data_IF_752136471293
#
_entry.id   IF_752136471293
#
_cell.length_a   1.000
_cell.length_b   1.000
_cell.length_c   1.000
_cell.angle_alpha   90.00
_cell.angle_beta   90.00
_cell.angle_gamma   90.00
#
_symmetry.space_group_name_H-M   'P 1'
#
loop_
_entity.id
_entity.type
_entity.pdbx_description
1 polymer ?
#
# COMPACT_ATOMS: atom_id res chain seq x y z
N UNK A 1 19.56 6.03 24.99
CA UNK A 1 18.19 5.84 24.49
C UNK A 1 17.04 7.03 25.55
N UNK A 2 16.47 7.57 25.04
CA UNK A 2 15.36 8.32 25.71
C UNK A 2 14.44 7.81 26.66
N UNK A 3 14.00 8.16 27.53
CA UNK A 3 12.72 7.76 28.26
C UNK A 3 11.65 8.98 28.62
N UNK A 4 10.21 8.47 27.89
CA UNK A 4 9.69 9.26 28.43
C UNK A 4 8.15 8.69 28.85
N UNK A 5 7.81 8.74 29.98
CA UNK A 5 6.59 8.65 30.83
C UNK A 5 5.83 9.61 30.65
N UNK A 6 5.45 10.82 30.16
CA UNK A 6 4.15 11.35 29.91
C UNK A 6 3.79 11.02 28.35
N UNK A 7 2.33 11.31 28.74
CA UNK A 7 1.26 10.94 27.60
C UNK A 7 0.85 12.05 26.72
N UNK A 8 1.49 13.00 27.52
CA UNK A 8 1.03 14.45 26.82
C UNK A 8 2.68 14.89 26.41
N UNK A 9 3.39 14.49 26.06
CA UNK A 9 4.38 14.18 25.21
C UNK A 9 4.27 15.25 24.15
N UNK A 10 5.10 15.88 23.51
CA UNK A 10 4.75 16.62 22.07
C UNK A 10 5.10 15.34 20.85
N UNK A 11 6.27 14.12 21.41
CA UNK A 11 6.49 13.37 20.46
C UNK A 11 5.17 12.32 20.51
N UNK A 12 4.30 11.83 21.72
CA UNK A 12 3.40 11.02 21.70
C UNK A 12 2.10 11.87 20.91
N UNK A 13 1.79 13.00 21.27
CA UNK A 13 0.59 14.24 20.71
C UNK A 13 0.81 13.49 18.78
N UNK A 14 2.44 13.80 18.53
CA UNK A 14 2.82 13.90 17.30
C UNK A 14 2.20 12.52 16.42
N UNK A 15 2.66 11.28 17.18
CA UNK A 15 2.55 9.84 16.91
C UNK A 15 0.70 9.58 16.80
N UNK A 16 0.01 9.85 17.86
CA UNK A 16 -1.18 10.09 17.44
C UNK A 16 -2.24 10.59 16.36
N UNK A 17 -1.49 11.89 16.18
CA UNK A 17 -2.12 12.97 14.71
C UNK A 17 -1.35 11.80 13.50
N UNK A 18 -0.25 11.54 14.22
CA UNK A 18 -0.22 10.61 12.10
C UNK A 18 -0.78 9.25 12.15
N UNK A 19 -1.35 8.65 13.44
CA UNK A 19 -2.17 7.54 13.61
C UNK A 19 -3.77 7.83 12.31
N UNK A 20 -4.17 9.37 13.25
CA UNK A 20 -5.47 9.64 13.19
C UNK A 20 -5.57 10.13 11.88
N UNK A 21 -4.26 11.21 11.25
CA UNK A 21 -4.64 12.33 10.27
C UNK A 21 -4.41 11.93 8.75
N UNK A 22 -4.48 11.39 7.72
CA UNK A 22 -3.86 11.35 6.11
C UNK A 22 -3.36 12.69 5.83
N UNK A 23 -4.27 13.87 5.96
CA UNK A 23 -3.74 14.74 6.26
C UNK A 23 -2.29 15.48 6.78
N UNK A 24 -2.27 14.76 8.25
CA UNK A 24 -1.35 14.84 9.23
C UNK A 24 -0.29 14.60 8.55
N UNK A 25 -0.05 13.30 7.87
CA UNK A 25 0.58 12.45 7.40
C UNK A 25 1.91 13.22 6.18
N UNK A 26 0.74 13.66 5.48
CA UNK A 26 1.36 14.35 4.17
C UNK A 26 1.85 15.66 4.85
N UNK A 27 1.41 16.39 5.95
CA UNK A 27 2.07 17.53 6.24
C UNK A 27 3.06 17.81 6.69
N UNK A 28 3.36 16.59 7.66
CA UNK A 28 4.69 16.24 8.44
C UNK A 28 5.80 15.84 7.33
N UNK A 29 5.37 14.38 6.52
CA UNK A 29 6.28 14.17 5.97
C UNK A 29 6.28 12.68 6.25
N UNK A 30 5.92 12.17 6.96
CA UNK A 30 5.96 10.82 8.07
C UNK A 30 4.65 9.83 7.68
N UNK A 31 4.85 8.84 8.15
CA UNK A 31 3.66 7.63 8.99
C UNK A 31 4.09 6.88 9.36
N UNK A 32 3.08 6.60 10.37
CA UNK A 32 3.36 5.41 11.37
C UNK A 32 3.50 4.02 11.13
N UNK A 33 4.08 3.28 11.65
CA UNK A 33 3.87 2.06 11.26
C UNK A 33 4.14 1.12 12.91
N UNK A 34 3.20 0.12 12.72
CA UNK A 34 3.60 -0.84 14.59
C UNK A 34 3.84 -2.23 14.19
N UNK A 35 4.54 -2.64 15.59
CA UNK A 35 5.28 -3.80 15.45
C UNK A 35 6.12 -3.79 14.84
N UNK A 36 6.52 -5.52 16.24
CA UNK A 36 8.17 -5.24 15.86
C UNK A 36 8.52 -6.07 14.76
N UNK A 37 8.07 -7.07 14.05
CA UNK A 37 8.62 -7.83 12.73
C UNK A 37 8.67 -6.61 11.68
N UNK A 38 7.52 -5.67 11.61
CA UNK A 38 7.68 -4.36 10.48
C UNK A 38 8.67 -3.23 11.47
N UNK A 39 8.86 -3.54 11.77
CA UNK A 39 10.51 -2.51 12.29
C UNK A 39 12.01 -3.44 11.75
N UNK A 40 11.21 -5.24 11.94
CA UNK A 40 12.80 -5.68 11.39
C UNK A 40 12.98 -5.84 9.80
N UNK A 41 11.48 -5.75 9.08
CA UNK A 41 11.46 -5.55 7.95
C UNK A 41 12.10 -4.49 7.47
N UNK A 42 11.32 -2.92 7.80
CA UNK A 42 12.08 -1.73 7.64
C UNK A 42 13.59 -1.83 7.95
N UNK A 43 14.46 -1.85 8.87
CA UNK A 43 15.78 -2.05 8.92
C UNK A 43 16.14 -3.09 8.04
N UNK A 44 15.42 -3.90 7.87
CA UNK A 44 16.29 -5.06 6.47
C UNK A 44 16.38 -4.00 4.95
N UNK A 45 14.91 -3.53 4.96
CA UNK A 45 15.22 -3.29 3.76
C UNK A 45 15.65 -1.38 3.65
N UNK A 46 16.16 -0.92 4.54
CA UNK A 46 16.94 0.85 4.56
C UNK A 46 15.80 1.63 4.56
N UNK A 47 14.22 0.73 5.07
CA UNK A 47 13.38 2.19 5.29
C UNK A 47 14.12 3.76 5.37
N UNK A 48 13.19 4.66 5.42
CA UNK A 48 14.36 5.87 6.15
C UNK A 48 13.34 6.24 7.50
N UNK A 49 13.99 5.38 8.30
CA UNK A 49 13.23 5.42 10.00
C UNK A 49 13.69 7.01 10.59
N UNK A 50 12.97 7.71 10.72
CA UNK A 50 13.06 8.87 11.80
C UNK A 50 12.95 8.84 13.15
N UNK A 51 11.92 8.10 14.03
CA UNK A 51 11.52 7.69 15.38
C UNK A 51 11.02 6.71 15.68
N UNK A 52 11.88 5.75 16.59
CA UNK A 52 11.20 4.54 17.24
C UNK A 52 10.92 4.59 18.29
N UNK A 53 9.92 4.06 19.08
CA UNK A 53 9.39 3.90 20.85
C UNK A 53 9.10 2.50 20.51
N UNK A 54 9.82 2.33 21.85
CA UNK A 54 9.87 0.78 22.21
C UNK A 54 8.88 0.88 23.50
N UNK A 55 8.04 -0.36 23.96
CA UNK A 55 7.82 -0.52 25.23
C UNK A 55 8.99 -0.79 26.02
N UNK A 56 8.76 -0.25 27.20
CA UNK A 56 10.14 -1.11 28.61
C UNK A 56 9.63 -2.57 28.09
N UNK A 57 10.91 -3.27 28.55
CA UNK A 57 10.97 -4.64 28.69
C UNK A 57 11.26 -4.89 26.95
N UNK A 58 10.98 -4.35 25.78
CA UNK A 58 11.75 -4.71 24.38
C UNK A 58 12.96 -4.39 23.81
N UNK A 59 13.75 -5.39 23.39
CA UNK A 59 15.18 -4.94 23.12
C UNK A 59 15.28 -4.15 21.92
N UNK A 60 15.55 -2.99 21.86
CA UNK A 60 16.13 -2.13 21.03
C UNK A 60 16.85 -3.12 19.81
N UNK A 61 16.39 -3.10 18.34
CA UNK A 61 17.48 -3.87 17.71
C UNK A 61 18.38 -2.54 17.49
N UNK A 62 19.56 -2.76 16.34
CA UNK A 62 20.86 -1.88 16.02
C UNK A 62 19.93 -1.00 14.97
N UNK A 63 19.75 0.23 15.44
CA UNK A 63 19.46 1.56 14.49
C UNK A 63 20.51 2.11 13.89
N UNK A 64 20.20 2.44 12.94
CA UNK A 64 20.66 3.62 11.94
C UNK A 64 21.12 4.90 12.65
N UNK A 65 22.51 5.49 12.42
CA UNK A 65 23.05 6.81 13.02
C UNK A 65 21.72 7.77 12.57
N UNK A 66 21.07 8.64 13.68
CA UNK A 66 20.34 9.35 12.85
C UNK A 66 18.61 9.62 13.58
N UNK A 67 18.43 7.96 13.72
CA UNK A 67 17.03 7.74 14.33
C UNK A 67 16.69 7.81 15.41
N UNK A 68 15.88 8.60 15.63
CA UNK A 68 15.31 8.85 17.43
C UNK A 68 15.05 7.56 17.92
N UNK A 69 15.97 6.97 19.35
CA UNK A 69 14.92 6.25 19.92
C UNK A 69 14.58 6.41 21.13
N UNK A 70 13.47 6.27 21.76
CA UNK A 70 12.78 6.14 22.53
C UNK A 70 11.80 4.92 23.01
N UNK A 71 12.09 5.08 24.48
CA UNK A 71 11.32 4.09 25.48
C UNK A 71 10.55 4.43 26.24
N UNK A 72 9.47 4.05 26.74
CA UNK A 72 7.99 4.40 27.04
C UNK A 72 7.75 3.01 27.87
N UNK A 73 6.72 3.24 29.11
CA UNK A 73 6.00 2.20 29.59
C UNK A 73 4.70 2.14 28.96
N UNK A 74 4.29 1.25 29.43
CA UNK A 74 3.23 -0.17 28.71
C UNK A 74 2.28 0.91 28.55
N UNK A 75 1.37 1.50 29.33
CA UNK A 75 0.41 2.74 29.77
C UNK A 75 0.21 3.91 28.65
N UNK A 76 1.65 4.21 28.48
CA UNK A 76 1.86 5.69 27.33
C UNK A 76 2.20 4.65 25.96
N UNK A 77 2.92 3.39 25.84
CA UNK A 77 2.88 2.44 24.58
C UNK A 77 1.26 2.81 24.33
N UNK A 78 0.10 1.94 24.98
CA UNK A 78 -1.29 1.65 24.54
C UNK A 78 -1.51 3.21 24.52
N UNK A 79 -1.45 4.39 24.83
CA UNK A 79 -2.24 5.53 24.53
C UNK A 79 -2.03 6.18 22.80
N UNK A 80 -0.86 5.46 22.51
CA UNK A 80 -0.66 6.00 20.86
C UNK A 80 -0.58 5.02 20.00
N UNK A 81 -0.79 3.62 19.99
CA UNK A 81 -0.68 2.44 19.20
C UNK A 81 -1.74 2.97 18.33
N UNK A 82 -2.41 2.15 17.33
CA UNK A 82 -2.86 1.85 16.42
C UNK A 82 -3.98 0.72 17.23
N UNK A 83 -2.98 -0.24 18.13
CA UNK A 83 -3.74 -1.65 18.03
C UNK A 83 -4.09 -1.43 19.61
N UNK A 84 -5.52 -2.03 19.83
CA UNK A 84 -6.07 -2.57 21.22
C UNK A 84 -4.97 -3.53 21.63
N UNK A 85 -4.25 -4.38 21.59
CA UNK A 85 -2.75 -5.06 21.90
C UNK A 85 -1.61 -4.33 21.20
N UNK A 86 -1.13 -3.76 21.80
CA UNK A 86 0.34 -3.04 21.24
C UNK A 86 1.53 -4.09 21.08
N UNK A 87 2.05 -4.25 20.30
CA UNK A 87 2.84 -5.33 19.82
C UNK A 87 4.55 -4.93 20.26
N UNK A 88 4.64 -3.87 20.71
CA UNK A 88 5.73 -3.59 21.81
C UNK A 88 7.08 -2.69 21.28
N UNK A 89 6.38 -2.19 19.68
CA UNK A 89 7.02 -1.13 19.30
C UNK A 89 6.21 -0.11 17.99
N UNK A 90 6.65 1.29 17.91
CA UNK A 90 6.01 2.01 17.14
C UNK A 90 7.32 2.43 16.23
N UNK A 91 7.03 3.14 14.90
CA UNK A 91 7.85 3.97 14.24
C UNK A 91 7.56 4.18 13.67
N UNK A 92 8.33 5.62 13.25
CA UNK A 92 7.79 6.50 11.77
C UNK A 92 9.04 5.99 10.79
N UNK A 93 8.19 6.18 9.63
CA UNK A 93 9.12 6.58 8.43
C UNK A 93 8.59 7.64 7.26
N UNK A 94 9.52 8.27 6.88
CA UNK A 94 9.20 9.48 5.81
C UNK A 94 8.41 9.15 4.64
N UNK A 95 7.39 9.33 4.12
CA UNK A 95 6.68 9.43 3.59
C UNK A 95 7.57 9.27 1.93
N UNK A 96 7.60 8.38 0.86
CA UNK A 96 8.27 8.32 -0.54
C UNK A 96 7.88 9.65 -1.05
N UNK A 97 8.67 9.64 -2.00
CA UNK A 97 7.98 10.61 -3.13
C UNK A 97 7.15 9.73 -3.80
N UNK A 98 5.66 10.35 -4.21
CA UNK A 98 4.62 9.30 -4.90
C UNK A 98 4.74 10.74 -6.19
N UNK A 99 5.34 11.16 -6.69
CA UNK A 99 5.65 12.09 -7.69
C UNK A 99 5.73 11.15 -9.18
N UNK A 100 4.60 10.98 -10.35
CA UNK A 100 4.84 10.34 -11.14
C UNK A 100 6.29 10.19 -11.94
N UNK A 101 6.84 9.10 -12.24
CA UNK A 101 7.78 8.79 -13.31
C UNK A 101 7.54 9.76 -14.67
N UNK A 102 8.40 10.23 -15.45
CA UNK A 102 8.37 10.17 -17.02
C UNK A 102 8.12 9.32 -17.64
N UNK A 103 8.30 8.20 -17.39
CA UNK A 103 7.73 7.25 -17.93
C UNK A 103 8.37 6.14 -17.24
N UNK A 104 7.11 4.73 -17.61
CA UNK A 104 7.25 3.55 -17.08
C UNK A 104 8.37 2.75 -17.72
N UNK A 105 9.31 2.03 -16.96
CA UNK A 105 10.21 1.41 -17.73
C UNK A 105 9.90 -0.58 -17.06
N UNK A 106 9.34 -0.40 -16.53
CA UNK A 106 8.74 -1.95 -16.08
C UNK A 106 7.74 -2.43 -16.71
N UNK A 107 7.56 -3.96 -16.87
CA UNK A 107 6.74 -4.75 -17.47
C UNK A 107 5.45 -5.12 -17.24
N UNK A 108 4.80 -5.08 -15.73
CA UNK A 108 3.63 -5.26 -14.84
C UNK A 108 3.25 -3.98 -13.85
N UNK A 109 2.22 -3.45 -14.33
CA UNK A 109 1.08 -2.79 -13.11
C UNK A 109 -0.09 -3.05 -12.80
N UNK A 110 0.01 -2.37 -11.58
CA UNK A 110 -1.40 -2.98 -10.79
C UNK A 110 -2.44 -1.23 -10.63
N UNK A 111 -3.52 -1.33 -11.09
CA UNK A 111 -4.35 0.11 -11.23
C UNK A 111 -5.33 -0.19 -10.36
N UNK A 112 -5.51 -0.24 -8.85
CA UNK A 112 -6.72 0.29 -8.04
C UNK A 112 -7.55 1.17 -7.96
N UNK A 113 -8.72 0.75 -8.57
CA UNK A 113 -9.83 1.90 -8.77
C UNK A 113 -10.92 1.95 -7.72
N UNK A 114 -10.82 3.14 -6.80
CA UNK A 114 -11.70 3.16 -5.71
C UNK A 114 -11.44 2.10 -4.34
N UNK A 115 -10.43 1.34 -4.38
CA UNK A 115 -10.62 0.22 -3.87
C UNK A 115 -10.39 1.07 -2.29
N UNK A 116 -10.84 0.95 -1.12
CA UNK A 116 -11.32 1.44 0.05
C UNK A 116 -11.36 0.82 1.25
N UNK A 117 -11.00 -0.37 1.37
CA UNK A 117 -10.97 -1.00 2.27
C UNK A 117 -8.95 -1.19 2.49
N UNK A 118 -8.44 -0.49 4.02
CA UNK A 118 -6.87 -0.72 3.87
C UNK A 118 -6.60 -2.15 4.04
N UNK A 119 -7.11 -3.23 4.32
CA UNK A 119 -6.84 -4.19 4.59
C UNK A 119 -6.51 -4.92 3.19
N UNK A 120 -7.46 -4.73 1.88
CA UNK A 120 -7.58 -5.14 0.69
C UNK A 120 -6.30 -4.51 0.33
N UNK A 121 -6.28 -3.08 0.41
CA UNK A 121 -5.21 -2.38 -0.40
C UNK A 121 -3.83 -2.78 0.74
N UNK A 122 -3.34 -2.96 1.69
CA UNK A 122 -2.77 -3.97 1.97
C UNK A 122 -2.24 -4.98 1.34
N UNK A 123 -3.28 -5.89 1.73
CA UNK A 123 -2.69 -7.12 1.12
C UNK A 123 -2.74 -7.13 -0.42
N UNK A 124 -3.14 -6.75 -1.40
CA UNK A 124 -2.57 -6.43 -3.04
C UNK A 124 -1.27 -5.98 -2.99
N UNK A 125 -0.89 -4.79 -2.34
CA UNK A 125 0.85 -4.44 -2.12
C UNK A 125 1.64 -5.65 -1.82
N UNK A 126 0.91 -6.17 -0.39
CA UNK A 126 2.06 -7.45 -0.50
C UNK A 126 1.81 -8.54 -1.35
N UNK A 127 0.79 -8.72 -2.28
CA UNK A 127 0.89 -10.09 -3.22
C UNK A 127 1.86 -9.07 -4.38
N UNK A 128 1.44 -7.53 -4.72
CA UNK A 128 2.79 -7.07 -5.90
C UNK A 128 3.82 -6.96 -5.56
N UNK A 129 4.29 -6.88 -4.31
CA UNK A 129 5.31 -7.21 -4.43
C UNK A 129 6.17 -9.03 -4.17
N UNK A 130 5.20 -10.09 -3.69
CA UNK A 130 5.75 -11.08 -4.12
C UNK A 130 5.75 -11.98 -5.21
N UNK A 131 5.01 -11.14 -6.43
CA UNK A 131 4.86 -11.05 -7.96
C UNK A 131 5.85 -10.39 -8.69
N UNK A 132 6.52 -9.91 -8.31
CA UNK A 132 7.34 -8.47 -8.49
C UNK A 132 6.52 -7.41 -9.40
N UNK A 133 5.62 -6.99 -9.30
CA UNK A 133 5.10 -5.95 -9.95
C UNK A 133 6.13 -4.72 -9.65
N UNK A 134 5.82 -4.25 -11.12
CA UNK A 134 6.81 -3.03 -11.00
C UNK A 134 6.19 -1.66 -10.07
N UNK A 135 4.96 -1.33 -10.41
CA UNK A 135 4.49 -0.59 -9.45
C UNK A 135 2.30 -0.78 -9.25
N UNK A 136 2.47 -0.05 -8.44
CA UNK A 136 0.87 0.18 -8.39
C UNK A 136 0.16 1.58 -8.29
N UNK A 137 -0.68 1.91 -8.74
CA UNK A 137 -1.01 3.07 -9.43
C UNK A 137 -3.06 3.03 -8.37
N UNK A 138 -3.09 4.25 -7.26
CA UNK A 138 -4.37 3.91 -6.68
C UNK A 138 -5.13 5.63 -7.39
N UNK A 139 -6.19 5.32 -8.20
CA UNK A 139 -6.63 6.28 -8.41
C UNK A 139 -8.04 6.58 -8.03
N UNK A 140 -9.02 7.17 -7.74
CA UNK A 140 -10.11 7.70 -7.52
C UNK A 140 -9.89 7.49 -5.57
N UNK A 141 -10.88 7.17 -5.08
CA UNK A 141 -11.35 7.21 -3.35
C UNK A 141 -10.64 6.11 -3.04
N UNK A 142 -8.91 5.61 -3.09
CA UNK A 142 -8.75 3.95 -2.07
C UNK A 142 -8.33 4.59 -1.02
N UNK A 143 -8.48 3.45 -0.18
CA UNK A 143 -7.54 3.95 0.96
C UNK A 143 -6.26 4.31 0.97
N UNK A 144 -5.80 4.88 2.16
CA UNK A 144 -4.39 5.39 2.29
C UNK A 144 -3.25 4.79 2.45
N UNK A 145 -2.59 4.18 1.55
CA UNK A 145 -1.26 2.94 1.88
C UNK A 145 -0.68 3.22 2.74
N UNK A 146 -0.70 4.73 3.53
CA UNK A 146 0.43 4.64 4.59
C UNK A 146 -0.67 5.11 5.60
N UNK A 147 -1.63 4.53 5.51
CA UNK A 147 -1.94 4.32 7.20
C UNK A 147 -1.74 3.28 8.00
N UNK A 148 -1.48 3.21 9.19
CA UNK A 148 -1.26 2.47 9.52
C UNK A 148 -1.74 0.81 9.43
N UNK A 149 -2.92 0.32 9.58
CA UNK A 149 -3.70 -0.25 8.58
C UNK A 149 -3.22 -1.02 7.85
N UNK A 150 -3.10 0.08 6.62
CA UNK A 150 -2.50 -0.71 5.25
C UNK A 150 -1.21 -1.03 5.49
N UNK A 151 -0.40 -0.54 6.13
CA UNK A 151 1.27 -0.61 6.33
C UNK A 151 1.34 -1.57 6.90
N UNK A 152 0.71 -2.09 7.67
CA UNK A 152 0.84 -3.29 8.71
C UNK A 152 0.64 -4.67 7.69
N UNK A 153 -0.65 -4.21 6.96
CA UNK A 153 -1.06 -5.16 6.17
C UNK A 153 -0.06 -5.79 4.77
N UNK A 154 0.72 -4.85 4.67
CA UNK A 154 1.71 -5.12 3.11
C UNK A 154 2.58 -5.80 3.83
N UNK A 155 3.10 -6.32 5.21
CA UNK A 155 3.90 -6.77 5.77
C UNK A 155 5.34 -6.57 5.48
N UNK A 156 5.39 -4.87 5.35
CA UNK A 156 6.81 -4.59 4.92
C UNK A 156 7.09 -4.10 3.02
N UNK A 157 6.08 -4.76 2.68
CA UNK A 157 5.91 -4.17 0.95
C UNK A 157 5.76 -3.30 0.85
N UNK A 158 5.16 -1.90 1.30
CA UNK A 158 5.26 -0.75 1.46
C UNK A 158 6.78 -0.26 1.22
N UNK A 159 7.81 -0.56 2.02
CA UNK A 159 9.19 -0.40 2.16
C UNK A 159 10.09 -0.56 0.62
N UNK A 160 9.20 -1.47 -0.15
CA UNK A 160 10.29 -1.85 -1.32
C UNK A 160 9.23 -1.68 -2.61
N UNK A 161 7.68 -1.02 -2.66
CA UNK A 161 7.19 -1.21 -3.53
C UNK A 161 6.69 0.20 -4.02
N UNK A 162 6.88 0.93 -5.26
CA UNK A 162 6.65 1.96 -6.08
C UNK A 162 4.77 1.92 -5.51
N UNK A 163 4.28 2.95 -4.83
CA UNK A 163 2.96 3.05 -4.87
C UNK A 163 2.68 4.75 -5.12
N UNK A 164 1.52 5.26 -5.78
CA UNK A 164 1.60 6.32 -7.19
C UNK A 164 0.19 6.54 -6.95
N UNK A 165 -0.15 7.54 -6.81
CA UNK A 165 -1.33 8.41 -6.16
C UNK A 165 -1.57 9.35 -7.49
N UNK A 166 -2.76 9.53 -8.79
CA UNK A 166 -2.94 9.86 -9.67
C UNK A 166 -4.28 10.10 -9.76
N UNK A 167 -4.65 10.99 -10.64
CA UNK A 167 -6.17 11.22 -11.62
C UNK A 167 -5.87 9.60 -12.48
N UNK A 168 -7.11 9.76 -12.96
CA UNK A 168 -7.55 8.81 -14.09
C UNK A 168 -6.38 9.25 -15.33
N UNK A 169 -6.81 10.48 -16.08
CA UNK A 169 -6.34 11.17 -17.18
C UNK A 169 -4.55 11.18 -16.94
N UNK A 170 -4.18 11.20 -15.67
CA UNK A 170 -2.63 11.66 -15.02
C UNK A 170 -2.21 10.20 -15.52
N UNK A 171 -2.46 9.02 -14.78
CA UNK A 171 -2.43 7.94 -15.24
C UNK A 171 -2.12 7.30 -16.66
N UNK A 172 -3.34 7.65 -17.61
CA UNK A 172 -3.35 7.67 -18.74
C UNK A 172 -2.29 7.98 -19.94
N UNK A 173 -2.74 9.50 -19.29
CA UNK A 173 -1.16 10.10 -20.06
C UNK A 173 0.03 9.80 -19.80
N UNK A 174 0.32 8.67 -18.78
CA UNK A 174 1.51 8.21 -18.29
C UNK A 174 1.54 6.45 -19.01
N UNK A 175 0.73 6.22 -19.26
CA UNK A 175 0.32 4.34 -19.96
C UNK A 175 0.74 4.72 -21.25
N UNK A 176 0.12 5.63 -21.94
CA UNK A 176 0.16 5.97 -23.63
C UNK A 176 1.60 6.66 -23.93
N UNK A 177 2.24 7.37 -23.29
CA UNK A 177 3.69 7.71 -23.23
C UNK A 177 4.29 6.66 -23.03
N UNK A 178 4.49 5.40 -22.49
CA UNK A 178 5.13 4.71 -22.17
C UNK A 178 4.73 3.23 -22.53
N UNK A 179 3.77 3.36 -23.85
CA UNK A 179 3.39 2.16 -24.70
C UNK A 179 2.84 1.31 -23.76
N UNK A 180 2.12 1.45 -22.82
CA UNK A 180 1.50 0.24 -21.94
C UNK A 180 0.35 0.17 -22.12
N UNK A 181 -0.55 -1.16 -22.28
CA UNK A 181 -1.83 -1.15 -22.75
C UNK A 181 -2.44 -1.32 -20.81
N UNK A 182 -3.62 -1.02 -20.78
CA UNK A 182 -4.32 -1.12 -20.10
C UNK A 182 -5.57 -1.89 -20.36
N UNK A 183 -5.55 -3.18 -19.04
CA UNK A 183 -7.13 -3.85 -19.34
C UNK A 183 -7.35 -3.71 -17.87
N UNK A 184 -8.94 -4.14 -17.62
CA UNK A 184 -9.31 -3.74 -17.01
C UNK A 184 -10.19 -5.01 -16.50
N UNK A 185 -10.49 -5.41 -15.33
CA UNK A 185 -10.98 -6.35 -14.32
C UNK A 185 -12.49 -6.49 -14.11
N UNK A 186 -13.35 -6.12 -15.08
CA UNK A 186 -14.43 -6.24 -15.55
C UNK A 186 -15.49 -7.32 -16.64
N UNK A 187 -16.88 -6.67 -17.36
CA UNK A 187 -17.62 -7.87 -17.97
C UNK A 187 -17.72 -6.76 -18.53
N UNK A 188 -17.62 -6.80 -20.48
CA UNK A 188 -18.07 -6.22 -21.35
C UNK A 188 -18.00 -7.06 -22.30
N UNK A 189 -18.45 -6.54 -23.37
CA UNK A 189 -18.70 -7.18 -24.35
C UNK A 189 -17.63 -8.26 -25.59
N UNK A 190 -16.31 -7.44 -25.36
CA UNK A 190 -15.20 -7.48 -25.71
C UNK A 190 -14.43 -8.16 -24.76
N UNK A 191 -14.73 -8.69 -23.28
CA UNK A 191 -14.27 -9.17 -22.20
C UNK A 191 -13.33 -10.98 -22.91
N UNK A 192 -12.15 -11.08 -22.48
CA UNK A 192 -11.31 -12.10 -23.14
C UNK A 192 -10.93 -13.10 -21.36
N UNK A 193 -11.16 -14.47 -21.97
CA UNK A 193 -10.49 -14.92 -20.32
C UNK A 193 -9.18 -13.98 -19.83
N UNK A 194 -9.21 -14.28 -18.79
CA UNK A 194 -7.53 -13.77 -18.32
C UNK A 194 -6.42 -14.44 -18.88
N UNK A 195 -6.56 -15.75 -18.98
CA UNK A 195 -6.04 -17.10 -19.54
C UNK A 195 -5.45 -16.77 -21.20
N UNK A 196 -5.95 -16.09 -21.73
CA UNK A 196 -6.01 -15.72 -23.01
C UNK A 196 -5.36 -14.26 -23.19
N UNK A 197 -5.49 -13.30 -22.17
CA UNK A 197 -4.96 -12.03 -22.56
C UNK A 197 -3.41 -11.93 -22.52
N UNK A 198 -3.28 -11.12 -23.22
CA UNK A 198 -1.23 -10.81 -23.38
C UNK A 198 -1.06 -9.79 -22.35
N UNK A 199 -0.51 -10.71 -21.50
CA UNK A 199 -0.52 -9.45 -20.01
C UNK A 199 1.31 -9.32 -19.73
N UNK A 200 2.45 -9.98 -20.97
CA UNK A 200 3.77 -9.50 -20.89
C UNK A 200 4.15 -8.60 -20.64
N UNK A 201 3.56 -7.36 -21.26
CA UNK A 201 3.78 -6.04 -20.49
C UNK A 201 2.36 -5.36 -20.75
N UNK A 202 2.27 -4.95 -19.41
CA UNK A 202 0.92 -4.57 -19.40
C UNK A 202 0.89 -3.62 -17.94
N UNK A 203 -0.41 -2.57 -17.50
CA UNK A 203 -1.45 -2.49 -16.93
C UNK A 203 -2.38 -3.14 -16.47
N UNK A 204 -3.15 -3.37 -15.24
CA UNK A 204 -4.10 -4.10 -15.26
C UNK A 204 -5.23 -3.30 -14.07
N UNK A 205 -6.14 -3.14 -14.29
CA UNK A 205 -7.09 -2.16 -13.03
C UNK A 205 -8.20 -3.51 -12.69
N UNK A 206 -8.05 -3.00 -11.28
CA UNK A 206 -9.06 -3.50 -10.29
C UNK A 206 -10.10 -3.02 -9.50
N UNK A 207 -11.41 -2.95 -9.90
CA UNK A 207 -12.42 -2.25 -9.13
C UNK A 207 -12.07 -2.54 -7.81
N UNK A 208 -13.32 -1.61 -7.17
CA UNK A 208 -14.11 -1.95 -6.08
C UNK A 208 -15.07 -2.90 -5.62
N UNK A 209 -14.67 -3.40 -4.50
CA UNK A 209 -16.02 -5.07 -4.06
C UNK A 209 -17.57 -4.67 -4.77
N UNK A 210 -17.76 -3.25 -4.47
CA UNK A 210 -19.45 -3.06 -4.35
C UNK A 210 -19.76 -2.59 -5.95
N UNK A 211 -18.70 -1.76 -6.29
CA UNK A 211 -18.74 -0.96 -7.76
C UNK A 211 -18.35 -1.68 -8.89
N UNK A 212 -17.18 -2.25 -9.10
CA UNK A 212 -16.49 -2.79 -9.70
C UNK A 212 -15.26 -1.74 -10.17
N UNK A 213 -15.12 -1.21 -11.17
CA UNK A 213 -13.74 -0.05 -12.14
C UNK A 213 -15.24 0.79 -12.32
N UNK A 214 -14.58 1.96 -12.30
CA UNK A 214 -15.25 3.36 -12.76
C UNK A 214 -15.57 3.56 -14.21
N UNK A 215 -16.58 4.00 -14.75
CA UNK A 215 -16.94 4.57 -15.89
C UNK A 215 -15.88 5.17 -16.65
N UNK A 216 -15.36 5.73 -15.93
CA UNK A 216 -13.94 6.75 -16.56
C UNK A 216 -12.72 6.08 -16.51
N UNK A 217 -12.26 4.89 -15.73
CA UNK A 217 -11.56 3.84 -15.67
C UNK A 217 -11.49 2.68 -17.24
N UNK A 218 -12.97 2.59 -16.78
CA UNK A 218 -13.68 1.51 -18.31
C UNK A 218 -13.28 1.99 -19.78
N UNK A 219 -13.48 3.20 -19.85
CA UNK A 219 -13.67 3.71 -21.08
C UNK A 219 -12.06 3.72 -21.62
N UNK A 220 -10.96 4.06 -20.60
CA UNK A 220 -9.65 4.01 -21.03
C UNK A 220 -9.01 2.67 -21.12
N UNK A 221 -9.62 1.55 -20.51
CA UNK A 221 -8.97 -0.04 -20.74
C UNK A 221 -9.40 0.01 -22.52
N UNK A 222 -8.00 -0.46 -23.07
CA UNK A 222 -8.01 -1.32 -24.38
C UNK A 222 -8.86 -2.50 -24.41
N UNK A 223 -8.82 -3.22 -23.59
CA UNK A 223 -9.87 -4.28 -23.40
C UNK A 223 -10.18 -4.89 -21.60
N UNK A 224 -11.14 -5.25 -21.49
CA UNK A 224 -11.70 -6.43 -20.11
C UNK A 224 -11.26 -7.92 -20.16
N UNK A 225 -10.95 -7.93 -19.04
CA UNK A 225 -10.15 -9.13 -18.58
C UNK A 225 -11.07 -9.76 -17.44
N UNK A 226 -11.43 -11.37 -17.43
CA UNK A 226 -12.23 -12.39 -16.32
C UNK A 226 -11.54 -12.65 -16.32
N UNK A 227 -11.53 -13.37 -14.99
CA UNK A 227 -11.26 -14.75 -14.30
C UNK A 227 -11.92 -15.06 -14.51
N UNK A 228 -11.58 -16.71 -14.99
CA UNK A 228 -13.06 -18.04 -15.13
C UNK A 228 -13.21 -18.59 -14.16
N UNK A 229 -14.27 -18.44 -13.45
CA UNK A 229 -15.21 -18.92 -12.46
C UNK A 229 -16.15 -19.83 -12.48
N UNK A 230 -16.85 -20.32 -11.47
CA UNK A 230 -17.93 -21.22 -10.88
C UNK A 230 -19.29 -19.86 -11.50
N UNK A 231 -20.24 -20.48 -12.26
CA UNK A 231 -21.76 -19.75 -12.45
C UNK A 231 -21.81 -19.11 -11.16
N UNK A 232 -21.88 -20.17 -10.06
CA UNK A 232 -22.03 -19.86 -9.02
C UNK A 232 -21.45 -18.44 -8.33
N UNK A 233 -20.59 -17.98 -8.59
CA UNK A 233 -19.56 -16.89 -7.95
C UNK A 233 -19.78 -15.85 -9.18
N UNK A 234 -19.71 -14.70 -8.63
CA UNK A 234 -20.34 -13.33 -9.70
C UNK A 234 -18.73 -12.88 -9.37
N UNK A 235 -18.42 -12.60 -8.28
CA UNK A 235 -17.14 -11.77 -8.10
C UNK A 235 -15.96 -12.60 -7.02
N UNK A 236 -15.11 -11.99 -7.18
CA UNK A 236 -14.12 -12.45 -6.03
C UNK A 236 -13.67 -10.53 -5.01
N UNK A 237 -13.15 -11.30 -3.88
CA UNK A 237 -12.79 -10.31 -3.15
C UNK A 237 -11.55 -8.93 -3.86
N UNK A 238 -11.34 -7.93 -3.81
CA UNK A 238 -10.63 -7.41 -4.67
C UNK A 238 -8.89 -7.90 -4.33
N UNK A 239 -8.77 -8.06 -3.21
CA UNK A 239 -7.23 -8.62 -3.23
C UNK A 239 -7.24 -10.20 -3.34
N UNK A 240 -7.89 -10.55 -3.69
CA UNK A 240 -8.20 -12.15 -4.47
C UNK A 240 -8.14 -11.94 -5.79
N UNK A 241 -8.55 -11.36 -6.32
CA UNK A 241 -8.62 -11.19 -7.99
C UNK A 241 -7.70 -10.78 -8.33
N UNK A 242 -7.06 -9.26 -7.61
CA UNK A 242 -5.60 -8.75 -7.89
C UNK A 242 -4.43 -9.94 -7.92
N UNK A 243 -4.49 -10.67 -6.84
CA UNK A 243 -3.40 -11.68 -6.66
C UNK A 243 -3.60 -12.61 -7.77
N UNK A 244 -4.83 -13.29 -8.05
CA UNK A 244 -4.96 -14.38 -9.39
C UNK A 244 -4.36 -13.16 -10.43
N UNK A 245 -4.30 -12.31 -11.09
CA UNK A 245 -4.16 -11.90 -12.14
C UNK A 245 -2.63 -11.48 -12.02
N UNK A 246 -2.52 -11.31 -10.61
CA UNK A 246 -0.48 -10.47 -10.36
C UNK A 246 0.01 -11.90 -10.62
N UNK A 247 -0.49 -13.08 -10.29
CA UNK A 247 -0.01 -14.70 -10.87
C UNK A 247 0.37 -14.88 -12.10
N UNK A 248 -1.01 -14.62 -13.52
CA UNK A 248 -0.84 -14.89 -13.88
C UNK A 248 -0.01 -13.75 -15.28
N UNK A 249 0.01 -12.33 -14.39
CA UNK A 249 1.33 -11.42 -15.05
C UNK A 249 2.45 -11.96 -15.02
N UNK A 250 3.36 -12.60 -13.20
CA UNK A 250 4.52 -13.43 -13.36
C UNK A 250 4.94 -13.97 -14.16
N UNK A 251 3.58 -15.24 -14.32
CA UNK A 251 3.90 -16.30 -15.15
C UNK A 251 4.49 -16.14 -16.42
#
# INVERSE_FOLDING_TARGET
>A
MEHITSRQNALMTHIRKLNASRAYRRASGEYLCDGVKLLEEALRWNAPLKTVVLSEGVDAPALPSGVRAVQVPADVMRSISPMETPQGALFTVRLPDTALPEMLTGAHYLVLDGVQDPGNVGTILRTADAFDCDGVFLVNACADPYSPKTARATMGAVFRRDVYQCTADELCALLQKSNLPLYGAALRNDTVSLRDAELSRAAVAIGSEGRGLSAEILSKCEKTIKIPMSPRCESLNAAVAASVVLWEMYR
#
